data_IF_380192987039
#
_entry.id   IF_380192987039
#
_cell.length_a   1.000
_cell.length_b   1.000
_cell.length_c   1.000
_cell.angle_alpha   90.00
_cell.angle_beta   90.00
_cell.angle_gamma   90.00
#
_symmetry.space_group_name_H-M   'P 1'
#
loop_
_entity.id
_entity.type
_entity.pdbx_description
1 polymer ?
#
# COMPACT_ATOMS: atom_id res chain seq x y z
N UNK A 1 -31.43 0.01 -23.97
CA UNK A 1 -31.05 1.86 -23.59
C UNK A 1 -29.98 1.88 -24.21
N UNK A 2 -28.64 1.10 -23.99
CA UNK A 2 -26.96 1.34 -24.40
C UNK A 2 -27.51 0.92 -25.91
N UNK A 3 -28.62 0.43 -26.51
CA UNK A 3 -28.27 0.49 -28.03
C UNK A 3 -29.08 1.75 -28.57
N UNK A 4 -29.45 2.48 -28.19
CA UNK A 4 -30.35 3.76 -28.11
C UNK A 4 -28.94 4.79 -28.20
N UNK A 5 -28.37 4.33 -27.32
CA UNK A 5 -26.59 5.29 -27.67
C UNK A 5 -25.62 5.23 -29.08
N UNK A 6 -26.94 3.98 -29.73
CA UNK A 6 -26.31 4.23 -31.43
C UNK A 6 -26.26 5.55 -32.18
N UNK A 7 -27.43 6.39 -31.68
CA UNK A 7 -27.08 7.46 -31.74
C UNK A 7 -26.33 8.70 -31.24
N UNK A 8 -25.36 8.22 -30.56
CA UNK A 8 -24.16 8.47 -30.48
C UNK A 8 -23.19 8.36 -31.08
N UNK A 9 -23.18 7.69 -32.07
CA UNK A 9 -22.22 6.95 -32.80
C UNK A 9 -22.21 7.69 -34.45
N UNK A 10 -23.30 8.19 -34.92
CA UNK A 10 -23.26 9.48 -35.54
C UNK A 10 -22.13 10.67 -34.95
N UNK A 11 -22.31 10.58 -33.54
CA UNK A 11 -21.65 12.01 -33.26
C UNK A 11 -20.32 11.54 -32.64
N UNK A 12 -20.02 10.61 -32.94
CA UNK A 12 -18.68 10.17 -32.87
C UNK A 12 -17.75 10.83 -34.16
N UNK A 13 -18.19 10.08 -35.35
CA UNK A 13 -17.52 10.52 -36.06
C UNK A 13 -18.21 12.02 -36.99
N UNK A 14 -19.07 12.46 -36.46
CA UNK A 14 -19.50 13.81 -37.54
C UNK A 14 -18.52 14.97 -36.34
N UNK A 15 -18.33 15.11 -35.21
CA UNK A 15 -17.62 15.99 -34.50
C UNK A 15 -16.45 16.13 -34.26
N UNK A 16 -15.63 15.31 -34.81
CA UNK A 16 -14.17 15.20 -34.59
C UNK A 16 -13.16 14.88 -36.20
N UNK A 17 -14.31 14.98 -36.92
CA UNK A 17 -13.86 14.79 -38.75
C UNK A 17 -12.89 15.76 -38.86
N UNK A 18 -11.32 15.81 -38.95
CA UNK A 18 -10.44 16.59 -39.89
C UNK A 18 -11.07 17.24 -41.39
N UNK A 19 -12.56 17.59 -41.23
CA UNK A 19 -12.54 18.01 -42.95
C UNK A 19 -12.55 19.45 -42.71
N UNK A 20 -11.70 19.91 -43.50
CA UNK A 20 -11.04 21.46 -43.24
C UNK A 20 -12.10 22.33 -43.91
N UNK A 21 -12.58 23.12 -41.92
CA UNK A 21 -13.11 24.23 -42.23
C UNK A 21 -13.84 24.91 -40.99
N UNK A 22 -13.94 23.81 -39.92
CA UNK A 22 -14.12 24.27 -38.58
C UNK A 22 -13.38 24.84 -38.02
N UNK A 23 -13.83 26.05 -37.74
CA UNK A 23 -13.09 27.41 -36.58
C UNK A 23 -12.97 26.28 -35.24
N UNK A 24 -11.77 27.09 -34.39
CA UNK A 24 -11.44 26.74 -33.38
C UNK A 24 -12.79 26.71 -32.46
N UNK A 25 -12.96 27.88 -32.22
CA UNK A 25 -15.02 28.31 -31.61
C UNK A 25 -16.15 27.13 -32.00
N UNK A 26 -16.23 26.50 -33.16
CA UNK A 26 -17.17 25.21 -33.22
C UNK A 26 -16.86 23.98 -32.74
N UNK A 27 -15.17 24.01 -32.69
CA UNK A 27 -14.77 22.94 -31.58
C UNK A 27 -14.65 22.98 -30.28
N UNK A 28 -14.72 23.89 -29.59
CA UNK A 28 -14.93 24.28 -28.35
C UNK A 28 -16.10 24.10 -27.99
N UNK A 29 -17.15 24.44 -28.85
CA UNK A 29 -18.77 24.57 -28.39
C UNK A 29 -19.46 23.10 -28.32
N UNK A 30 -18.69 22.36 -29.70
CA UNK A 30 -18.93 21.11 -29.45
C UNK A 30 -18.64 20.09 -28.09
N UNK A 31 -16.99 20.45 -27.63
CA UNK A 31 -16.54 19.66 -26.80
C UNK A 31 -17.49 20.68 -25.44
N UNK A 32 -17.74 21.77 -25.22
CA UNK A 32 -18.54 21.64 -24.06
C UNK A 32 -20.00 20.92 -24.16
N UNK A 33 -21.02 21.24 -25.03
CA UNK A 33 -22.05 20.40 -25.30
C UNK A 33 -21.79 18.81 -24.78
N UNK A 34 -20.93 18.26 -25.48
CA UNK A 34 -20.17 16.57 -25.49
C UNK A 34 -20.47 16.66 -23.87
N UNK A 35 -19.64 17.26 -23.47
CA UNK A 35 -18.83 16.84 -21.48
C UNK A 35 -20.14 17.52 -20.88
N UNK A 36 -20.90 18.42 -21.07
CA UNK A 36 -21.74 18.60 -20.20
C UNK A 36 -22.91 17.85 -20.36
N UNK A 37 -23.34 17.47 -21.48
CA UNK A 37 -24.67 16.57 -21.74
C UNK A 37 -24.44 15.25 -20.61
N UNK A 38 -22.79 14.44 -21.25
CA UNK A 38 -22.00 13.64 -20.40
C UNK A 38 -22.54 13.58 -18.84
N UNK A 39 -21.93 15.23 -18.11
CA UNK A 39 -21.74 15.15 -16.87
C UNK A 39 -23.82 14.94 -16.55
N UNK A 40 -24.45 15.86 -17.06
CA UNK A 40 -25.74 16.22 -16.55
C UNK A 40 -26.28 14.65 -16.48
N UNK A 41 -26.55 13.64 -17.51
CA UNK A 41 -26.65 12.49 -17.99
C UNK A 41 -26.22 11.60 -16.43
N UNK A 42 -24.70 11.65 -16.27
CA UNK A 42 -23.71 11.29 -14.68
C UNK A 42 -25.00 11.38 -13.43
N UNK A 43 -25.20 12.81 -13.52
CA UNK A 43 -26.38 13.05 -12.33
C UNK A 43 -27.71 12.95 -12.07
N UNK A 44 -28.16 12.24 -13.78
CA UNK A 44 -29.43 11.37 -13.34
C UNK A 44 -30.53 12.54 -14.64
N UNK A 45 -30.10 13.57 -14.88
CA UNK A 45 -30.55 14.65 -15.85
C UNK A 45 -31.06 13.53 -16.98
N UNK A 46 -32.60 13.26 -17.09
CA UNK A 46 -33.09 12.07 -18.68
C UNK A 46 -32.44 13.32 -20.21
N UNK A 47 -32.39 12.50 -20.85
CA UNK A 47 -31.67 12.51 -21.99
C UNK A 47 -33.60 13.61 -23.04
N UNK A 48 -34.64 12.81 -22.99
CA UNK A 48 -35.48 13.72 -22.99
C UNK A 48 -35.78 14.99 -22.20
N UNK A 49 -35.58 15.19 -21.29
CA UNK A 49 -35.25 16.74 -20.68
C UNK A 49 -34.16 17.45 -21.58
N UNK A 50 -33.17 17.12 -21.36
CA UNK A 50 -32.24 17.65 -22.44
C UNK A 50 -31.93 18.23 -23.93
N UNK A 51 -32.91 16.91 -24.61
CA UNK A 51 -33.43 17.87 -25.95
C UNK A 51 -34.49 18.34 -25.88
N UNK A 52 -35.63 18.19 -24.98
CA UNK A 52 -36.36 19.37 -25.19
C UNK A 52 -35.55 20.65 -24.99
N UNK A 53 -34.80 20.74 -24.35
CA UNK A 53 -33.73 22.27 -23.88
C UNK A 53 -32.84 22.53 -25.44
N UNK A 54 -32.70 20.99 -25.74
CA UNK A 54 -31.94 21.58 -27.40
C UNK A 54 -33.12 21.64 -28.40
N UNK A 55 -34.37 21.85 -28.53
CA UNK A 55 -35.32 22.08 -29.11
C UNK A 55 -36.35 23.31 -29.09
N UNK A 56 -36.08 23.88 -27.97
CA UNK A 56 -36.32 25.44 -27.91
C UNK A 56 -34.96 26.57 -27.96
N UNK A 57 -33.91 25.72 -27.90
CA UNK A 57 -32.86 27.17 -28.30
C UNK A 57 -32.35 26.51 -29.14
N UNK A 58 -32.55 25.44 -30.44
CA UNK A 58 -32.39 25.92 -31.93
C UNK A 58 -30.82 25.98 -32.51
N UNK A 59 -29.65 26.26 -31.32
CA UNK A 59 -28.36 26.57 -31.46
C UNK A 59 -27.55 26.48 -30.76
N UNK A 60 -26.49 26.08 -31.08
CA UNK A 60 -25.68 25.28 -30.43
C UNK A 60 -24.47 25.97 -29.11
N UNK A 61 -24.18 27.32 -29.67
CA UNK A 61 -23.74 28.40 -29.05
C UNK A 61 -24.53 28.82 -27.42
N UNK A 62 -26.30 28.71 -27.63
CA UNK A 62 -26.92 29.23 -26.62
C UNK A 62 -27.14 27.63 -25.95
N UNK A 63 -27.10 26.32 -26.55
CA UNK A 63 -27.28 25.04 -25.99
C UNK A 63 -26.61 25.20 -25.14
N UNK A 64 -24.80 25.15 -25.44
CA UNK A 64 -23.41 25.41 -24.51
C UNK A 64 -24.11 25.93 -23.20
N UNK A 65 -24.48 27.59 -23.33
CA UNK A 65 -24.88 28.27 -22.15
C UNK A 65 -25.83 27.41 -21.33
N UNK A 66 -26.97 27.10 -22.12
CA UNK A 66 -27.80 26.36 -21.23
C UNK A 66 -27.55 24.91 -20.54
N UNK A 67 -26.51 24.42 -20.72
CA UNK A 67 -26.31 23.24 -20.38
C UNK A 67 -25.12 23.50 -19.04
N UNK A 68 -24.31 24.23 -19.54
CA UNK A 68 -23.59 25.16 -18.46
C UNK A 68 -23.97 25.73 -17.39
N UNK A 69 -25.47 26.27 -17.27
CA UNK A 69 -26.25 26.90 -16.40
C UNK A 69 -26.65 25.33 -15.45
N UNK A 70 -27.53 24.62 -16.26
CA UNK A 70 -27.54 23.30 -15.28
C UNK A 70 -26.54 22.53 -15.00
N UNK A 71 -25.69 22.64 -15.37
CA UNK A 71 -24.57 22.15 -14.47
C UNK A 71 -24.32 23.07 -13.24
N UNK A 72 -24.06 24.16 -13.36
CA UNK A 72 -24.11 25.48 -12.40
C UNK A 72 -24.71 24.98 -11.10
N UNK A 73 -26.41 24.89 -11.47
CA UNK A 73 -27.44 24.56 -10.70
C UNK A 73 -27.11 23.28 -9.95
N UNK A 74 -26.46 22.69 -10.67
CA UNK A 74 -26.39 21.02 -9.90
C UNK A 74 -25.20 21.23 -9.31
N UNK A 75 -24.32 21.87 -9.06
CA UNK A 75 -22.99 21.49 -8.18
C UNK A 75 -22.63 22.56 -7.32
N UNK A 76 -23.28 23.72 -7.58
CA UNK A 76 -23.44 25.24 -6.43
C UNK A 76 -23.54 24.61 -5.12
N UNK A 77 -24.56 24.03 -5.18
CA UNK A 77 -24.37 23.57 -3.16
C UNK A 77 -23.61 22.80 -2.83
N UNK A 78 -22.63 22.04 -3.58
CA UNK A 78 -21.37 21.39 -3.38
C UNK A 78 -19.86 22.29 -3.03
N UNK A 79 -20.15 22.80 -4.29
CA UNK A 79 -19.09 24.26 -4.94
C UNK A 79 -19.18 25.24 -3.19
N UNK A 80 -20.13 25.70 -2.89
CA UNK A 80 -20.17 26.52 -1.88
C UNK A 80 -19.71 26.06 -0.54
N UNK A 81 -19.97 24.61 -0.27
CA UNK A 81 -18.98 23.95 1.06
C UNK A 81 -18.02 22.75 0.84
N UNK A 82 -17.32 23.32 -0.42
CA UNK A 82 -16.24 22.32 -0.61
C UNK A 82 -15.17 22.19 -0.02
N UNK A 83 -14.83 22.97 0.80
CA UNK A 83 -13.58 23.44 1.85
C UNK A 83 -14.68 22.04 3.19
N UNK A 84 -15.46 21.85 3.55
CA UNK A 84 -15.95 21.04 4.36
C UNK A 84 -16.53 19.48 4.06
N UNK A 85 -16.37 19.02 3.06
CA UNK A 85 -16.82 18.03 2.28
C UNK A 85 -15.10 17.02 2.60
N UNK A 86 -15.93 16.31 3.22
CA UNK A 86 -14.99 14.83 3.70
C UNK A 86 -15.72 13.07 3.33
N UNK A 87 -15.11 12.64 2.66
CA UNK A 87 -15.02 11.12 2.85
C UNK A 87 -15.60 10.20 3.70
N UNK A 88 -15.85 10.95 5.28
CA UNK A 88 -15.69 9.88 6.36
C UNK A 88 -17.07 10.33 6.34
N UNK A 89 -17.93 11.39 5.96
CA UNK A 89 -19.30 11.50 5.75
C UNK A 89 -19.73 10.91 4.46
N UNK A 90 -20.87 9.99 4.80
CA UNK A 90 -21.30 8.96 3.70
C UNK A 90 -21.86 9.93 2.68
N UNK A 91 -22.70 11.12 3.41
CA UNK A 91 -23.29 12.03 2.50
C UNK A 91 -22.93 13.15 1.57
N UNK A 92 -21.53 13.06 2.14
CA UNK A 92 -20.71 13.77 1.49
C UNK A 92 -19.51 13.11 -0.05
N UNK A 93 -19.53 11.93 0.23
CA UNK A 93 -18.90 10.85 -1.03
C UNK A 93 -19.47 10.77 -2.48
N UNK A 94 -20.78 11.55 -2.62
CA UNK A 94 -21.55 11.46 -3.88
C UNK A 94 -20.51 12.97 -4.27
N UNK A 95 -20.91 13.94 -3.50
CA UNK A 95 -20.54 15.84 -3.73
C UNK A 95 -19.13 15.57 -4.27
N UNK A 96 -17.83 14.71 -3.29
CA UNK A 96 -17.12 14.69 -4.07
C UNK A 96 -16.58 14.29 -4.97
N UNK A 97 -17.07 12.95 -5.52
CA UNK A 97 -17.15 12.32 -6.65
C UNK A 97 -17.45 13.97 -7.91
N UNK A 98 -18.52 13.73 -7.41
CA UNK A 98 -19.23 14.81 -8.64
C UNK A 98 -18.01 16.27 -9.39
N UNK A 99 -17.85 17.07 -7.89
CA UNK A 99 -16.59 18.26 -8.28
C UNK A 99 -15.48 17.39 -8.91
N UNK A 100 -14.99 16.57 -8.58
CA UNK A 100 -14.16 16.13 -9.09
C UNK A 100 -14.00 15.69 -10.68
N UNK A 101 -15.19 14.90 -10.91
CA UNK A 101 -15.05 14.71 -12.21
C UNK A 101 -15.82 15.77 -12.76
N UNK A 102 -16.30 16.64 -12.72
CA UNK A 102 -16.15 18.46 -13.05
C UNK A 102 -15.46 18.87 -13.28
N UNK A 103 -14.52 18.77 -12.12
CA UNK A 103 -12.69 19.61 -12.20
C UNK A 103 -11.98 18.60 -13.61
N UNK A 104 -12.02 17.23 -13.65
CA UNK A 104 -11.39 16.45 -14.56
C UNK A 104 -11.96 17.40 -15.98
N UNK A 105 -13.62 17.79 -16.33
CA UNK A 105 -13.77 17.61 -17.30
C UNK A 105 -13.44 19.03 -17.87
N UNK A 106 -13.46 20.42 -16.59
CA UNK A 106 -13.15 21.50 -17.16
C UNK A 106 -11.81 21.62 -17.51
N UNK A 107 -10.60 20.68 -16.88
CA UNK A 107 -9.27 20.78 -16.71
C UNK A 107 -8.88 20.35 -18.27
N UNK A 108 -9.63 19.33 -18.69
CA UNK A 108 -9.53 19.10 -20.09
C UNK A 108 -10.24 19.09 -21.29
N UNK A 109 -11.06 20.26 -20.87
CA UNK A 109 -11.82 21.24 -21.95
C UNK A 109 -10.65 22.99 -22.68
N UNK A 110 -10.09 22.82 -20.97
CA UNK A 110 -9.57 24.31 -20.92
C UNK A 110 -8.03 24.13 -21.39
N UNK A 111 -7.05 23.06 -20.98
CA UNK A 111 -5.77 23.19 -20.79
C UNK A 111 -5.43 21.87 -22.21
N UNK A 112 -6.17 21.54 -22.61
CA UNK A 112 -5.38 20.27 -24.00
C UNK A 112 -6.35 19.80 -24.81
N UNK A 113 -6.71 20.81 -25.70
CA UNK A 113 -7.85 21.19 -26.71
C UNK A 113 -7.58 19.92 -27.82
N UNK A 114 -6.22 19.76 -28.22
CA UNK A 114 -6.09 18.40 -29.01
C UNK A 114 -6.16 16.53 -28.43
N UNK A 115 -6.46 17.27 -27.07
CA UNK A 115 -6.72 15.04 -26.46
C UNK A 115 -8.39 14.89 -26.73
N UNK A 116 -8.25 13.65 -26.68
CA UNK A 116 -9.80 12.60 -26.81
C UNK A 116 -10.13 13.09 -25.75
N UNK A 117 -11.40 12.98 -26.22
CA UNK A 117 -12.84 13.15 -25.70
C UNK A 117 -12.93 12.25 -24.22
N UNK A 118 -13.10 12.94 -23.07
CA UNK A 118 -13.83 12.13 -22.17
C UNK A 118 -14.51 11.18 -22.48
N UNK A 119 -14.46 9.55 -22.26
CA UNK A 119 -14.83 8.64 -22.17
C UNK A 119 -16.07 8.05 -21.18
N UNK A 120 -16.96 8.75 -21.09
CA UNK A 120 -17.93 8.44 -19.81
C UNK A 120 -18.77 6.93 -20.61
N UNK A 121 -18.57 6.30 -21.46
CA UNK A 121 -18.49 5.08 -21.35
C UNK A 121 -18.17 4.43 -20.47
N UNK A 122 -16.41 4.09 -20.54
CA UNK A 122 -15.61 3.35 -19.88
C UNK A 122 -15.90 3.80 -18.12
N UNK A 123 -16.06 5.00 -18.19
CA UNK A 123 -16.25 5.65 -16.54
C UNK A 123 -17.71 4.93 -16.16
N UNK A 124 -18.82 5.22 -16.52
CA UNK A 124 -19.76 3.97 -16.18
C UNK A 124 -19.43 2.35 -15.91
N UNK A 125 -18.61 1.61 -16.90
CA UNK A 125 -18.70 0.28 -16.56
C UNK A 125 -17.38 0.00 -15.94
N UNK A 126 -16.63 0.49 -15.74
CA UNK A 126 -15.37 0.75 -14.70
C UNK A 126 -15.79 1.37 -13.24
N UNK A 127 -17.04 1.88 -12.94
CA UNK A 127 -17.47 1.60 -11.49
C UNK A 127 -16.45 2.59 -11.34
N UNK A 128 -16.17 4.12 -11.02
CA UNK A 128 -15.80 5.02 -10.84
C UNK A 128 -15.26 5.06 -9.20
N UNK A 129 -14.93 5.55 -8.64
CA UNK A 129 -14.72 6.00 -6.70
C UNK A 129 -13.74 7.04 -6.35
N UNK A 130 -13.68 7.52 -5.03
CA UNK A 130 -12.55 7.81 -4.48
C UNK A 130 -11.42 7.56 -4.33
N UNK A 131 -10.33 7.81 -4.37
CA UNK A 131 -8.87 6.95 -4.56
C UNK A 131 -8.33 8.06 -3.09
N UNK A 132 -7.70 8.15 -2.25
CA UNK A 132 -7.14 8.91 -1.43
C UNK A 132 -5.32 8.72 -2.06
N UNK A 133 -4.99 9.58 -2.49
CA UNK A 133 -3.54 10.05 -3.05
C UNK A 133 -2.47 10.04 -1.79
N UNK A 134 -2.34 10.23 -0.85
CA UNK A 134 -1.67 9.90 0.16
C UNK A 134 -2.09 8.49 1.24
N UNK A 135 -1.02 7.83 1.53
CA UNK A 135 -1.41 6.21 2.53
C UNK A 135 -2.09 6.76 3.30
N UNK A 136 -2.64 5.82 4.32
CA UNK A 136 -3.95 6.03 5.34
C UNK A 136 -3.63 5.72 6.37
N UNK A 137 -2.34 4.17 5.99
CA UNK A 137 -2.02 3.36 7.66
C UNK A 137 -0.90 2.94 6.99
N UNK A 138 0.13 2.05 7.99
CA UNK A 138 1.10 1.79 7.79
C UNK A 138 0.86 -0.17 7.95
N UNK A 139 -0.53 -0.55 7.66
CA UNK A 139 -0.55 -1.64 6.80
C UNK A 139 -0.50 -2.04 5.61
N UNK A 140 -0.15 -0.94 4.70
CA UNK A 140 -0.37 -1.07 3.15
C UNK A 140 1.42 -1.29 3.28
N UNK A 141 2.34 -1.08 3.57
CA UNK A 141 3.79 -1.61 3.77
C UNK A 141 4.36 -2.74 4.85
N UNK A 142 3.83 -3.04 6.14
CA UNK A 142 4.02 -3.90 7.06
C UNK A 142 2.58 -4.35 7.36
N UNK A 143 1.82 -5.56 6.96
CA UNK A 143 0.86 -6.16 7.29
C UNK A 143 0.41 -6.93 8.78
N UNK A 144 -0.27 -7.34 9.54
CA UNK A 144 0.01 -8.26 10.98
C UNK A 144 0.40 -9.84 10.44
N UNK A 145 0.26 -9.77 8.90
CA UNK A 145 0.06 -11.36 8.27
C UNK A 145 1.88 -11.46 8.29
N UNK A 146 2.51 -10.28 7.38
CA UNK A 146 3.89 -10.17 7.70
C UNK A 146 4.64 -10.08 8.79
N UNK A 147 4.34 -9.78 9.80
CA UNK A 147 4.71 -9.81 11.32
C UNK A 147 4.59 -10.87 12.09
N UNK A 148 3.61 -11.60 12.08
CA UNK A 148 3.15 -12.99 11.99
C UNK A 148 3.98 -14.01 11.52
N UNK A 149 4.13 -14.05 10.45
CA UNK A 149 4.97 -14.96 9.60
C UNK A 149 7.06 -14.35 9.97
N UNK A 150 7.49 -13.55 10.02
CA UNK A 150 8.56 -13.41 10.43
C UNK A 150 8.71 -13.44 11.95
N UNK A 151 7.59 -12.74 13.12
CA UNK A 151 8.07 -13.58 13.57
C UNK A 151 8.51 -15.41 14.19
N UNK A 152 7.56 -15.68 13.60
CA UNK A 152 7.41 -17.88 13.54
C UNK A 152 8.86 -17.82 12.72
N UNK A 153 9.54 -17.06 11.97
CA UNK A 153 10.72 -17.59 11.37
C UNK A 153 11.82 -16.67 12.61
N UNK A 154 11.99 -16.09 13.59
CA UNK A 154 12.46 -15.77 14.63
C UNK A 154 12.43 -16.81 15.62
N UNK A 155 11.38 -17.21 16.12
CA UNK A 155 11.29 -18.04 17.10
C UNK A 155 11.72 -19.74 16.46
N UNK A 156 11.95 -19.74 14.97
CA UNK A 156 12.87 -20.77 14.86
C UNK A 156 14.46 -20.86 15.05
N UNK A 157 14.99 -20.01 15.06
CA UNK A 157 16.44 -19.20 15.08
C UNK A 157 17.01 -19.55 16.85
N UNK A 158 16.00 -19.29 17.11
CA UNK A 158 15.88 -18.91 18.44
C UNK A 158 15.94 -20.41 19.30
N UNK A 159 15.09 -21.45 18.61
CA UNK A 159 15.17 -22.59 19.17
C UNK A 159 16.54 -23.07 18.84
N UNK A 160 16.57 -22.86 17.53
CA UNK A 160 18.61 -23.22 17.13
C UNK A 160 19.29 -22.64 17.75
N UNK A 161 19.62 -21.85 18.33
CA UNK A 161 20.58 -21.11 19.08
C UNK A 161 20.55 -21.70 20.48
N UNK A 162 19.35 -22.07 21.33
CA UNK A 162 19.19 -22.24 22.33
C UNK A 162 19.56 -24.21 22.30
N UNK A 163 19.67 -24.48 21.17
CA UNK A 163 19.98 -26.44 21.26
C UNK A 163 21.43 -26.25 20.60
N UNK A 164 22.23 -25.29 20.51
CA UNK A 164 23.47 -25.20 20.17
C UNK A 164 24.01 -24.68 21.56
N UNK A 165 23.29 -24.29 22.11
CA UNK A 165 23.63 -23.50 23.75
C UNK A 165 23.69 -24.83 24.51
N UNK A 166 23.16 -25.73 24.61
CA UNK A 166 22.91 -26.73 24.84
C UNK A 166 23.65 -27.95 25.02
N UNK A 167 24.32 -27.75 23.13
CA UNK A 167 24.91 -28.78 22.83
C UNK A 167 26.42 -28.45 23.50
N UNK A 168 26.71 -27.01 23.33
CA UNK A 168 27.97 -26.49 23.93
C UNK A 168 28.33 -27.02 25.44
N UNK A 169 27.21 -26.23 25.99
CA UNK A 169 27.31 -26.52 27.48
C UNK A 169 27.50 -28.25 27.83
N UNK A 170 26.92 -29.08 27.07
CA UNK A 170 26.80 -30.68 27.22
C UNK A 170 28.31 -30.62 26.95
N UNK A 171 28.57 -30.59 25.80
CA UNK A 171 30.42 -30.89 25.49
C UNK A 171 31.45 -30.25 26.42
N UNK A 172 30.99 -29.26 26.96
CA UNK A 172 32.57 -28.37 27.96
C UNK A 172 32.20 -29.06 29.44
N UNK A 173 31.29 -30.56 29.39
CA UNK A 173 31.17 -31.74 30.71
C UNK A 173 31.42 -33.18 30.25
N UNK A 174 32.13 -33.59 28.71
CA UNK A 174 32.13 -34.57 28.11
C UNK A 174 32.82 -35.59 29.18
N UNK A 175 33.48 -34.99 30.46
CA UNK A 175 34.26 -36.27 30.91
C UNK A 175 33.10 -36.49 32.66
N UNK A 176 32.52 -36.03 32.65
CA UNK A 176 31.52 -36.04 34.03
C UNK A 176 30.01 -36.23 33.69
N UNK A 177 29.63 -37.60 33.35
CA UNK A 177 27.85 -37.87 33.13
C UNK A 177 27.59 -37.11 34.29
N UNK A 178 27.95 -37.19 35.57
CA UNK A 178 26.88 -36.77 36.70
C UNK A 178 26.34 -35.52 36.10
N UNK A 179 28.08 -34.74 36.14
CA UNK A 179 27.45 -32.83 35.69
C UNK A 179 26.44 -32.92 34.76
N UNK A 180 26.55 -33.70 33.78
CA UNK A 180 25.60 -33.33 32.85
C UNK A 180 24.15 -33.86 32.82
N UNK A 181 23.96 -34.83 34.06
CA UNK A 181 22.76 -35.29 34.59
C UNK A 181 22.03 -34.28 34.99
N UNK A 182 23.06 -33.16 35.82
CA UNK A 182 22.46 -32.81 36.79
C UNK A 182 21.98 -31.28 35.94
N UNK A 183 22.84 -30.71 35.05
CA UNK A 183 22.12 -29.70 34.15
C UNK A 183 21.31 -29.64 33.29
N UNK A 184 21.44 -30.76 32.81
CA UNK A 184 19.96 -31.27 32.06
C UNK A 184 18.35 -31.45 32.78
N UNK A 185 18.96 -31.82 34.10
CA UNK A 185 17.50 -31.82 35.32
C UNK A 185 17.20 -30.32 35.76
N UNK A 186 18.35 -29.34 35.42
CA UNK A 186 18.54 -28.12 35.49
C UNK A 186 17.48 -27.29 34.62
N UNK A 187 17.66 -27.89 33.33
CA UNK A 187 17.45 -27.30 31.95
C UNK A 187 15.84 -27.48 32.14
N UNK A 188 15.14 -28.93 32.30
CA UNK A 188 13.56 -29.40 32.43
C UNK A 188 13.10 -29.02 33.44
N UNK A 189 13.26 -27.96 34.49
CA UNK A 189 12.52 -27.21 35.30
C UNK A 189 11.94 -26.42 35.06
N UNK A 190 10.41 -26.02 35.42
CA UNK A 190 9.78 -25.32 34.64
C UNK A 190 9.64 -23.65 34.47
N UNK A 191 10.76 -23.29 35.82
CA UNK A 191 11.01 -22.14 35.81
C UNK A 191 12.30 -21.38 34.77
N UNK A 192 13.53 -22.55 34.27
CA UNK A 192 14.33 -22.43 33.12
C UNK A 192 13.59 -21.30 32.10
N UNK A 193 14.64 -20.60 31.72
CA UNK A 193 14.34 -20.03 30.19
C UNK A 193 15.42 -20.17 29.29
N UNK A 194 16.49 -21.13 29.45
CA UNK A 194 17.69 -21.36 28.69
C UNK A 194 17.19 -22.00 27.87
N UNK A 195 16.00 -23.02 27.49
CA UNK A 195 15.65 -23.95 26.51
C UNK A 195 13.76 -23.67 26.67
N UNK A 196 13.41 -23.77 25.09
CA UNK A 196 12.19 -23.70 24.96
C UNK A 196 11.42 -24.85 25.39
N UNK A 197 10.19 -24.56 25.63
CA UNK A 197 9.10 -25.84 26.29
C UNK A 197 9.37 -27.25 25.71
N UNK A 198 9.13 -27.19 24.84
CA UNK A 198 9.60 -28.16 23.79
C UNK A 198 10.66 -29.44 24.18
N UNK A 199 11.78 -28.72 24.03
CA UNK A 199 13.03 -29.32 24.40
C UNK A 199 13.23 -29.74 25.87
N UNK A 200 12.59 -28.92 26.64
CA UNK A 200 12.21 -29.25 28.24
C UNK A 200 11.38 -30.71 28.27
N UNK A 201 10.24 -30.90 27.37
CA UNK A 201 9.39 -32.12 27.88
C UNK A 201 10.44 -33.41 27.11
N UNK A 202 11.52 -32.96 25.93
CA UNK A 202 12.48 -34.35 25.55
C UNK A 202 13.69 -34.50 26.66
N UNK A 203 13.86 -33.19 27.28
CA UNK A 203 14.88 -33.71 27.91
C UNK A 203 14.04 -34.27 29.37
N UNK A 204 13.04 -34.10 29.78
CA UNK A 204 12.56 -34.52 31.00
C UNK A 204 11.71 -36.24 30.52
N UNK A 205 11.39 -36.59 29.32
CA UNK A 205 11.66 -38.02 28.64
C UNK A 205 12.61 -38.73 29.15
N UNK A 206 13.70 -38.36 27.76
CA UNK A 206 15.21 -38.20 28.45
C UNK A 206 15.55 -38.79 29.71
N UNK A 207 15.06 -38.13 30.68
CA UNK A 207 16.03 -38.09 31.98
C UNK A 207 14.91 -39.50 32.78
N UNK A 208 13.68 -39.51 32.22
CA UNK A 208 13.20 -40.55 32.82
C UNK A 208 13.49 -41.85 32.13
N UNK A 209 13.86 -42.08 30.98
CA UNK A 209 14.54 -43.32 30.30
C UNK A 209 15.50 -44.34 30.83
N UNK A 210 16.54 -43.21 30.82
CA UNK A 210 18.25 -42.95 31.32
C UNK A 210 18.00 -43.84 32.73
N UNK A 211 16.63 -43.72 33.28
CA UNK A 211 17.01 -44.02 34.87
C UNK A 211 18.14 -45.36 35.42
N UNK A 212 17.94 -45.97 34.29
CA UNK A 212 18.29 -47.76 34.52
C UNK A 212 19.49 -47.90 33.43
N UNK A 213 20.05 -46.79 32.51
CA UNK A 213 20.90 -46.83 31.63
C UNK A 213 22.34 -46.71 32.17
N UNK A 214 23.19 -47.40 31.83
CA UNK A 214 24.83 -47.65 32.29
C UNK A 214 25.29 -46.53 31.78
N UNK A 215 26.60 -46.21 32.22
CA UNK A 215 27.56 -45.00 32.03
C UNK A 215 28.03 -45.18 30.45
N UNK A 216 27.97 -46.42 29.83
CA UNK A 216 29.19 -46.45 28.45
C UNK A 216 27.68 -45.85 27.53
N UNK A 217 26.55 -46.31 27.52
CA UNK A 217 25.19 -46.06 26.95
C UNK A 217 24.74 -44.95 27.29
N UNK A 218 25.25 -44.21 27.92
CA UNK A 218 24.71 -42.82 28.04
C UNK A 218 24.59 -41.94 27.16
N UNK A 219 26.33 -41.45 26.72
CA UNK A 219 26.37 -40.97 25.28
C UNK A 219 25.85 -41.06 24.55
N UNK A 220 25.90 -42.09 24.14
CA UNK A 220 24.89 -42.61 22.89
C UNK A 220 23.76 -42.16 22.34
N UNK A 221 22.82 -42.38 23.82
CA UNK A 221 21.56 -41.93 24.01
C UNK A 221 21.47 -40.41 24.17
N UNK A 222 21.99 -39.75 24.81
CA UNK A 222 22.65 -38.28 24.81
C UNK A 222 22.80 -37.58 23.43
N UNK A 223 23.57 -38.35 22.47
CA UNK A 223 23.57 -38.13 20.88
C UNK A 223 22.95 -38.11 20.01
N UNK A 224 21.73 -39.18 20.81
CA UNK A 224 20.71 -39.31 19.64
C UNK A 224 19.15 -38.38 20.02
N UNK A 225 19.05 -37.63 21.69
CA UNK A 225 18.69 -37.41 21.93
C UNK A 225 18.50 -35.75 21.04
N UNK A 226 20.05 -35.11 20.62
CA UNK A 226 20.03 -33.87 20.59
C UNK A 226 19.98 -33.88 18.73
N UNK A 227 20.09 -35.29 18.17
CA UNK A 227 20.14 -35.23 17.01
C UNK A 227 18.60 -35.35 16.78
N UNK A 228 17.58 -36.19 17.49
CA UNK A 228 15.94 -35.86 17.08
C UNK A 228 16.00 -34.46 17.75
N UNK A 229 16.59 -33.46 18.44
CA UNK A 229 15.74 -31.93 18.60
C UNK A 229 16.25 -31.24 17.93
N UNK A 230 17.32 -31.80 17.07
CA UNK A 230 17.93 -31.05 15.87
C UNK A 230 16.89 -31.52 14.59
N UNK A 231 16.77 -32.85 14.37
CA UNK A 231 15.75 -32.79 13.30
C UNK A 231 14.71 -32.06 13.66
N UNK A 232 13.72 -32.36 14.82
CA UNK A 232 12.52 -31.91 14.74
C UNK A 232 12.40 -30.00 14.43
N UNK A 233 13.78 -29.74 15.20
CA UNK A 233 13.65 -27.89 14.53
C UNK A 233 13.87 -27.56 12.89
N UNK A 234 14.44 -28.85 12.24
CA UNK A 234 14.78 -28.28 10.68
C UNK A 234 13.53 -28.71 10.28
N UNK A 235 12.40 -29.74 10.97
CA UNK A 235 11.10 -29.91 9.49
C UNK A 235 10.42 -29.00 10.15
N UNK A 236 10.18 -28.13 11.22
CA UNK A 236 9.68 -27.02 11.49
C UNK A 236 9.73 -25.83 11.21
N UNK A 237 11.18 -25.67 10.57
CA UNK A 237 11.48 -24.59 9.79
C UNK A 237 11.41 -24.79 8.46
N UNK A 238 11.50 -26.28 8.01
CA UNK A 238 10.98 -26.34 6.09
C UNK A 238 9.57 -26.09 6.20
N UNK A 239 8.96 -27.09 7.11
CA UNK A 239 7.47 -26.64 7.60
C UNK A 239 7.13 -24.99 7.41
N UNK A 240 7.57 -24.23 8.05
CA UNK A 240 7.27 -22.88 8.37
C UNK A 240 7.84 -22.18 6.53
N UNK A 241 9.00 -22.24 6.17
CA UNK A 241 9.49 -21.88 4.74
C UNK A 241 8.78 -23.08 3.68
N UNK A 242 8.44 -23.88 3.25
CA UNK A 242 7.65 -24.27 2.40
C UNK A 242 5.98 -23.69 2.56
N UNK A 243 5.32 -23.20 3.71
CA UNK A 243 4.02 -22.91 3.96
C UNK A 243 4.33 -21.31 3.66
N UNK A 244 5.38 -20.83 3.66
CA UNK A 244 5.71 -19.51 3.39
C UNK A 244 4.93 -19.04 1.96
N UNK A 245 3.21 -18.56 3.17
CA UNK A 245 2.80 -17.85 1.77
C UNK A 245 2.96 -16.24 1.59
N UNK A 246 3.68 -15.70 0.32
CA UNK A 246 4.36 -14.54 0.27
C UNK A 246 3.81 -13.24 1.36
N UNK A 247 4.50 -13.03 2.08
CA UNK A 247 3.94 -11.27 2.96
C UNK A 247 3.51 -10.42 2.65
N UNK A 248 4.21 -10.03 1.18
CA UNK A 248 4.37 -8.25 0.58
C UNK A 248 3.23 -8.54 -0.58
N UNK A 249 2.96 -7.21 -0.32
CA UNK A 249 1.84 -6.61 -1.49
C UNK A 249 2.38 -6.20 -2.76
N UNK A 250 4.14 -6.28 -2.72
CA UNK A 250 4.53 -6.79 -3.89
C UNK A 250 5.30 -7.70 -4.81
N UNK A 251 4.52 -7.73 -5.19
CA UNK A 251 4.68 -9.14 -6.48
C UNK A 251 6.55 -9.36 -6.83
N UNK A 252 6.73 -8.19 -7.45
CA UNK A 252 8.24 -8.50 -7.54
C UNK A 252 9.19 -8.61 -6.02
N UNK A 253 9.69 -8.10 -4.81
CA UNK A 253 9.73 -8.40 -3.48
C UNK A 253 9.33 -10.22 -2.84
N UNK A 254 8.02 -10.50 -3.59
CA UNK A 254 7.43 -11.82 -3.62
C UNK A 254 8.25 -12.74 -4.17
N UNK A 255 8.53 -12.24 -5.97
CA UNK A 255 9.40 -13.09 -6.56
C UNK A 255 10.58 -13.67 -6.36
N UNK A 256 11.37 -12.56 -5.60
CA UNK A 256 12.41 -12.46 -4.82
C UNK A 256 12.74 -13.40 -4.04
N UNK A 257 12.02 -13.02 -3.01
CA UNK A 257 11.83 -14.48 -1.87
C UNK A 257 11.62 -15.70 -1.53
N UNK A 258 10.75 -15.72 -2.62
CA UNK A 258 9.70 -17.11 -3.32
C UNK A 258 11.80 -18.22 -4.21
N UNK A 259 12.26 -17.36 -5.00
CA UNK A 259 13.47 -17.90 -5.14
C UNK A 259 14.64 -18.06 -4.36
N UNK A 260 14.80 -16.98 -3.52
CA UNK A 260 15.80 -17.57 -2.57
C UNK A 260 15.46 -18.50 -1.71
N UNK A 261 14.34 -18.89 -1.26
CA UNK A 261 14.04 -20.21 -0.40
C UNK A 261 13.73 -21.25 -1.31
N UNK A 262 13.54 -21.26 -2.58
CA UNK A 262 14.19 -22.25 -3.37
C UNK A 262 15.46 -22.63 -3.26
N UNK A 263 16.31 -22.08 -3.56
CA UNK A 263 17.71 -21.72 -4.29
C UNK A 263 18.69 -22.50 -2.86
N UNK A 264 18.08 -21.93 -1.85
CA UNK A 264 18.25 -22.05 -0.10
C UNK A 264 17.62 -24.17 0.11
N UNK A 265 16.75 -24.59 -0.42
CA UNK A 265 16.40 -25.72 0.17
C UNK A 265 17.21 -26.55 -1.04
N UNK A 266 17.53 -26.48 -2.42
CA UNK A 266 18.57 -27.02 -2.84
C UNK A 266 19.53 -27.08 -2.56
N UNK A 267 20.92 -26.10 -2.09
CA UNK A 267 21.70 -25.47 -1.34
C UNK A 267 21.37 -26.63 -0.07
N UNK A 268 20.79 -27.50 0.62
CA UNK A 268 20.97 -27.64 2.38
C UNK A 268 20.03 -28.62 1.95
N UNK A 269 19.92 -29.72 0.94
CA UNK A 269 18.81 -30.88 1.20
C UNK A 269 19.21 -32.02 1.67
N UNK A 270 20.14 -32.38 1.85
CA UNK A 270 20.61 -33.54 2.18
C UNK A 270 22.03 -32.96 3.68
N UNK A 271 21.76 -31.98 3.95
CA UNK A 271 22.56 -31.47 5.77
C UNK A 271 21.72 -30.77 6.70
N UNK A 272 21.52 -31.40 7.01
CA UNK A 272 20.38 -30.40 8.44
C UNK A 272 21.71 -29.47 9.52
N UNK A 273 22.71 -29.60 9.61
CA UNK A 273 23.84 -28.52 10.47
C UNK A 273 23.64 -28.03 9.23
N UNK A 274 24.58 -27.61 8.09
CA UNK A 274 24.55 -26.53 7.16
C UNK A 274 22.82 -25.67 7.15
N UNK A 275 22.16 -26.60 6.99
CA UNK A 275 20.59 -25.89 6.69
C UNK A 275 20.26 -25.24 8.06
N UNK A 276 20.48 -25.21 9.02
CA UNK A 276 20.30 -24.36 10.26
C UNK A 276 21.01 -23.19 10.23
N UNK A 277 22.56 -23.40 9.86
CA UNK A 277 23.62 -22.84 10.08
C UNK A 277 23.48 -21.62 8.90
N UNK A 278 23.13 -21.62 7.83
CA UNK A 278 22.60 -20.94 6.89
C UNK A 278 21.26 -20.26 6.88
N UNK A 279 20.52 -21.09 6.77
CA UNK A 279 19.07 -20.26 7.77
C UNK A 279 18.94 -18.83 8.50
N UNK A 280 20.23 -19.23 9.84
CA UNK A 280 20.32 -18.11 10.40
C UNK A 280 21.37 -17.34 10.01
N UNK A 281 22.38 -17.40 9.72
CA UNK A 281 23.29 -16.63 9.09
C UNK A 281 23.41 -15.63 7.68
N UNK A 282 22.12 -16.51 6.72
CA UNK A 282 22.48 -16.55 5.58
C UNK A 282 20.93 -16.13 4.85
N UNK A 283 19.99 -16.75 4.84
CA UNK A 283 18.32 -16.48 4.31
C UNK A 283 17.61 -15.81 5.51
N UNK A 284 17.42 -15.55 6.45
CA UNK A 284 16.70 -14.79 7.43
C UNK A 284 17.15 -13.40 7.36
N UNK A 285 17.97 -12.81 7.46
CA UNK A 285 18.82 -11.49 7.08
C UNK A 285 18.60 -10.94 5.88
N UNK A 286 18.74 -12.06 5.25
CA UNK A 286 18.32 -11.26 2.90
C UNK A 286 16.68 -11.43 3.60
N UNK A 287 16.04 -12.14 3.82
CA UNK A 287 14.42 -11.85 4.00
C UNK A 287 14.10 -10.73 4.23
N UNK A 288 14.90 -10.71 5.47
CA UNK A 288 14.63 -9.11 6.60
C UNK A 288 14.79 -7.80 6.00
N UNK A 289 15.90 -7.80 4.79
CA UNK A 289 16.32 -7.01 3.88
C UNK A 289 15.69 -6.81 3.40
N UNK A 290 14.94 -7.55 2.24
CA UNK A 290 13.91 -7.51 1.29
C UNK A 290 12.79 -6.85 1.95
N UNK A 291 12.19 -7.66 2.96
CA UNK A 291 10.82 -6.94 3.58
C UNK A 291 11.29 -5.17 4.22
N UNK A 292 12.35 -4.82 4.77
CA UNK A 292 12.47 -3.52 5.40
C UNK A 292 12.31 -2.17 4.30
N UNK A 293 12.52 -2.88 2.99
CA UNK A 293 12.73 -2.20 1.97
C UNK A 293 11.01 -0.81 2.01
N UNK A 294 10.28 -1.82 2.04
CA UNK A 294 9.06 -0.81 2.24
C UNK A 294 9.07 0.19 3.30
N UNK A 295 8.98 -0.70 4.32
CA UNK A 295 8.48 -0.14 5.65
C UNK A 295 9.37 1.06 5.63
N UNK A 296 10.82 0.85 4.94
CA UNK A 296 11.65 1.66 5.05
C UNK A 296 11.64 3.19 4.40
N UNK A 297 11.01 2.83 3.18
CA UNK A 297 10.62 3.80 2.18
C UNK A 297 9.57 4.67 2.88
N UNK A 298 8.48 3.73 3.19
CA UNK A 298 7.18 4.49 3.86
C UNK A 298 7.63 5.67 5.02
N UNK A 299 8.36 5.09 5.69
CA UNK A 299 8.56 6.05 7.08
C UNK A 299 9.84 7.45 6.85
N UNK A 300 10.22 6.87 5.47
CA UNK A 300 11.05 8.61 4.76
C UNK A 300 10.12 9.27 4.01
N UNK A 301 9.03 8.83 3.55
CA UNK A 301 7.93 9.52 2.98
C UNK A 301 7.18 10.26 4.16
N UNK A 302 6.51 9.41 5.52
CA UNK A 302 6.27 10.18 6.58
C UNK A 302 7.13 11.04 7.17
N UNK A 303 8.02 11.11 7.04
CA UNK A 303 9.17 11.66 7.63
C UNK A 303 8.94 13.25 6.99
N UNK A 304 9.12 12.67 5.83
CA UNK A 304 9.11 14.42 4.50
C UNK A 304 7.70 14.46 4.49
N UNK A 305 6.45 14.10 5.04
CA UNK A 305 5.46 14.59 4.87
C UNK A 305 4.82 15.54 6.20
N UNK A 306 5.32 15.09 7.12
CA UNK A 306 5.41 15.78 8.81
C UNK A 306 6.35 16.93 8.46
N UNK A 307 5.55 18.20 8.77
CA UNK A 307 5.99 19.81 8.53
C UNK A 307 6.42 20.03 10.49
N UNK A 308 7.57 20.33 10.60
CA UNK A 308 8.04 20.53 12.17
C UNK A 308 7.12 21.74 12.72
N UNK A 309 6.65 22.30 12.41
CA UNK A 309 5.54 23.40 12.48
C UNK A 309 4.10 23.28 12.92
N UNK A 310 3.14 21.88 12.53
CA UNK A 310 2.03 21.39 12.54
C UNK A 310 1.78 20.70 14.02
N UNK A 311 2.62 20.07 14.64
CA UNK A 311 1.99 19.72 15.89
C UNK A 311 3.79 19.25 16.60
N UNK A 312 3.40 19.24 18.05
CA UNK A 312 4.70 19.26 18.55
C UNK A 312 4.67 17.74 19.03
N UNK A 313 3.96 16.72 18.66
CA UNK A 313 4.13 15.28 18.57
C UNK A 313 4.81 14.60 17.24
N UNK A 314 4.34 15.55 15.82
CA UNK A 314 4.39 15.45 14.80
C UNK A 314 5.99 15.35 14.44
N UNK A 315 6.46 17.05 15.49
CA UNK A 315 8.00 17.23 15.42
C UNK A 315 8.91 15.90 15.84
N UNK A 316 8.28 15.56 16.83
CA UNK A 316 8.95 14.13 17.84
C UNK A 316 8.88 13.11 16.84
N UNK A 317 8.04 12.60 16.31
CA UNK A 317 7.74 11.56 15.38
C UNK A 317 8.51 11.51 14.28
N UNK A 318 9.05 12.75 13.71
CA UNK A 318 9.79 12.99 12.66
C UNK A 318 11.38 12.86 13.02
N UNK A 319 11.57 13.51 14.27
CA UNK A 319 12.72 13.07 14.74
C UNK A 319 13.42 11.46 15.34
N UNK A 320 12.07 11.10 15.73
CA UNK A 320 12.07 9.87 16.36
C UNK A 320 12.36 8.83 14.83
N UNK A 321 12.36 9.16 13.80
CA UNK A 321 11.93 8.39 12.93
C UNK A 321 13.36 8.51 11.81
N UNK A 322 14.02 9.92 12.37
CA UNK A 322 15.49 10.55 11.65
C UNK A 322 16.19 9.08 12.66
N UNK A 323 16.28 9.44 13.69
CA UNK A 323 16.83 8.66 14.81
C UNK A 323 16.66 7.38 14.49
N UNK A 324 15.81 6.86 13.72
CA UNK A 324 15.50 5.18 13.85
C UNK A 324 16.51 5.11 12.48
N UNK A 325 16.09 6.21 11.54
CA UNK A 325 16.78 5.56 10.42
C UNK A 325 18.46 5.95 9.74
N UNK A 326 18.76 6.53 11.02
CA UNK A 326 20.35 6.79 11.50
C UNK A 326 20.91 5.53 11.91
N UNK A 327 19.77 4.78 12.63
CA UNK A 327 20.36 3.87 13.77
C UNK A 327 20.38 2.40 13.01
N UNK A 328 19.47 2.34 12.29
CA UNK A 328 18.68 1.09 11.30
C UNK A 328 19.99 -0.04 10.78
N UNK A 329 21.50 1.30 10.41
CA UNK A 329 22.60 0.67 9.61
C UNK A 329 23.48 -0.44 10.67
N UNK A 330 23.16 -0.95 12.01
CA UNK A 330 23.86 -1.60 12.95
C UNK A 330 23.04 -2.15 13.64
N UNK A 331 21.77 -2.40 13.76
CA UNK A 331 21.19 -3.30 14.11
C UNK A 331 20.07 -4.15 13.26
N UNK A 332 19.57 -5.03 13.63
CA UNK A 332 17.83 -5.80 12.74
C UNK A 332 17.37 -4.51 12.96
N UNK A 333 16.54 -4.10 11.33
CA UNK A 333 15.63 -3.55 11.24
C UNK A 333 14.02 -3.51 11.70
N UNK A 334 13.51 -4.77 11.73
CA UNK A 334 12.24 -4.90 12.59
C UNK A 334 12.14 -5.41 14.31
N UNK A 335 13.62 -5.68 14.55
CA UNK A 335 13.74 -4.84 16.23
C UNK A 335 13.74 -3.69 16.58
N UNK A 336 14.46 -3.33 16.18
CA UNK A 336 14.55 -1.50 15.77
C UNK A 336 12.75 -0.76 16.34
N UNK A 337 12.13 -1.43 14.69
CA UNK A 337 11.29 -0.50 14.52
C UNK A 337 10.00 -0.75 15.24
N UNK A 338 10.21 -2.17 16.26
CA UNK A 338 9.46 -2.78 17.25
C UNK A 338 9.13 -1.95 18.36
N UNK A 339 10.42 -1.78 18.67
CA UNK A 339 11.01 -1.62 20.03
C UNK A 339 10.50 0.42 20.20
N UNK A 340 10.45 1.30 18.95
CA UNK A 340 10.06 2.73 18.56
C UNK A 340 8.71 2.84 18.98
N UNK A 341 8.00 1.85 17.93
CA UNK A 341 6.63 1.52 18.00
C UNK A 341 6.39 3.02 17.05
N UNK A 342 7.61 2.98 15.98
CA UNK A 342 7.27 4.01 14.87
C UNK A 342 5.93 3.80 13.66
N UNK A 343 5.51 2.64 13.73
CA UNK A 343 4.29 2.38 12.52
C UNK A 343 3.51 3.07 13.10
N UNK A 344 3.03 2.71 14.42
CA UNK A 344 1.87 2.93 15.42
C UNK A 344 2.03 4.68 15.75
N UNK A 345 2.73 4.77 15.90
CA UNK A 345 2.70 6.36 16.44
C UNK A 345 2.70 7.12 14.78
N UNK A 346 3.62 6.57 13.73
CA UNK A 346 2.58 7.30 12.23
C UNK A 346 1.02 7.66 11.99
N UNK A 347 0.29 6.16 11.82
CA UNK A 347 -0.78 5.52 11.93
C UNK A 347 -1.59 6.88 13.04
N UNK A 348 -1.47 7.32 14.07
CA UNK A 348 -2.08 8.23 14.88
C UNK A 348 -1.50 9.58 14.76
N UNK A 349 -0.62 9.91 14.33
CA UNK A 349 -0.50 11.08 13.52
C UNK A 349 -1.26 11.41 11.95
N UNK A 350 -1.30 10.53 11.25
CA UNK A 350 -2.33 10.21 10.45
C UNK A 350 -3.53 10.63 11.15
N UNK A 351 -4.41 9.95 11.78
CA UNK A 351 -5.63 10.27 11.90
C UNK A 351 -5.79 11.53 12.82
N UNK A 352 -5.02 12.17 12.82
CA UNK A 352 -5.00 13.83 13.65
C UNK A 352 -5.28 14.65 12.29
N UNK A 353 -4.57 14.10 11.33
CA UNK A 353 -4.71 14.85 10.23
C UNK A 353 -5.92 15.50 9.45
N UNK A 354 -6.60 16.45 9.88
CA UNK A 354 -7.37 17.02 9.70
C UNK A 354 -8.21 16.85 8.33
N UNK A 355 -7.32 16.79 7.23
CA UNK A 355 -6.80 17.02 5.57
C UNK A 355 -7.09 15.36 5.16
N UNK A 356 -7.15 14.54 6.08
CA UNK A 356 -6.84 13.36 5.47
C UNK A 356 -7.01 12.91 4.47
N UNK A 357 -9.00 13.23 5.00
CA UNK A 357 -10.50 12.67 4.18
C UNK A 357 -10.95 13.51 3.25
N UNK A 358 -10.19 15.06 3.11
CA UNK A 358 -10.77 15.90 2.46
C UNK A 358 -10.42 16.13 0.84
N UNK A 359 -10.97 17.02 0.28
CA UNK A 359 -11.13 16.75 -1.48
C UNK A 359 -9.44 16.91 -1.69
N UNK A 360 -8.64 17.78 -1.22
CA UNK A 360 -7.07 17.89 -1.47
C UNK A 360 -6.55 16.67 -1.26
N UNK A 361 -7.41 15.35 -0.73
CA UNK A 361 -6.26 14.27 -0.56
C UNK A 361 -6.87 12.88 -1.56
N UNK A 362 -8.12 13.79 -2.35
CA UNK A 362 -8.84 12.39 -2.87
C UNK A 362 -8.62 12.79 -4.22
N UNK A 363 -9.00 11.53 -5.12
CA UNK A 363 -8.92 11.44 -6.60
C UNK A 363 -9.88 10.71 -7.06
N UNK A 364 -10.14 10.48 -8.54
CA UNK A 364 -10.94 9.30 -8.74
C UNK A 364 -10.56 8.39 -9.96
N UNK A 365 -10.37 6.98 -9.56
CA UNK A 365 -10.13 5.97 -9.77
C UNK A 365 -11.01 4.86 -9.59
N UNK A 366 -10.72 4.39 -11.12
CA UNK A 366 -11.66 2.68 -10.93
C UNK A 366 -11.81 1.80 -10.42
N UNK A 367 -12.47 0.70 -9.54
CA UNK A 367 -12.49 0.02 -8.25
C UNK A 367 -12.07 -0.89 -8.30
N UNK A 368 -11.34 -1.27 -9.46
CA UNK A 368 -10.38 -2.69 -9.21
C UNK A 368 -9.00 -2.46 -9.54
N UNK A 369 -8.27 -0.89 -10.06
CA UNK A 369 -7.06 -0.24 -9.79
C UNK A 369 -7.12 0.42 -8.66
N UNK A 370 -8.09 0.85 -7.95
CA UNK A 370 -8.34 1.79 -6.26
C UNK A 370 -8.23 0.24 -5.22
N UNK A 371 -8.62 -0.88 -5.28
CA UNK A 371 -8.39 -2.08 -4.63
C UNK A 371 -6.95 -2.38 -4.63
N UNK A 372 -6.52 -2.50 -5.69
CA UNK A 372 -5.14 -2.90 -6.28
C UNK A 372 -3.64 -1.75 -5.25
N UNK A 373 -4.30 -0.16 -5.48
CA UNK A 373 -3.68 0.79 -5.55
C UNK A 373 -3.74 1.43 -3.56
N UNK A 374 -4.92 1.57 -3.51
CA UNK A 374 -5.32 1.55 -2.05
C UNK A 374 -4.44 2.37 -1.37
N UNK A 375 -4.05 1.78 0.06
CA UNK A 375 -3.49 2.34 1.28
C UNK A 375 -1.73 2.23 0.74
N UNK A 376 -1.44 2.00 -0.68
CA UNK A 376 0.20 2.35 -0.74
C UNK A 376 0.68 3.73 -0.83
N UNK A 377 1.76 3.51 -0.28
CA UNK A 377 2.83 5.09 -0.61
C UNK A 377 2.72 5.76 -1.60
N UNK A 378 2.60 6.83 -1.86
CA UNK A 378 2.43 8.13 -2.40
C UNK A 378 3.06 7.40 -3.90
N UNK A 379 4.82 6.94 -3.94
CA UNK A 379 5.56 6.38 -4.71
C UNK A 379 5.07 5.62 -5.60
N UNK A 380 4.53 4.65 -5.12
CA UNK A 380 4.21 3.38 -5.25
C UNK A 380 2.82 3.24 -6.10
N UNK A 381 1.99 4.49 -5.34
CA UNK A 381 0.37 4.61 -6.02
C UNK A 381 0.93 5.37 -7.67
N UNK A 382 1.96 6.19 -7.47
CA UNK A 382 2.18 7.04 -8.59
C UNK A 382 3.34 6.00 -9.97
N UNK A 383 4.19 4.91 -9.54
CA UNK A 383 4.63 4.05 -10.23
C UNK A 383 3.47 3.34 -10.97
N UNK A 384 2.17 2.87 -9.89
CA UNK A 384 1.13 2.03 -10.98
C UNK A 384 0.29 2.99 -11.52
N UNK A 385 0.16 3.96 -11.01
CA UNK A 385 -0.83 5.03 -12.04
C UNK A 385 -0.38 5.01 -13.36
N UNK A 386 1.11 5.06 -13.36
CA UNK A 386 2.22 5.09 -14.88
C UNK A 386 2.04 4.01 -15.29
N UNK A 387 1.64 2.45 -14.74
CA UNK A 387 2.00 1.67 -15.66
C UNK A 387 0.14 0.96 -15.89
N UNK A 388 -0.51 1.98 -15.38
CA UNK A 388 -1.82 1.77 -16.17
C UNK A 388 -2.09 2.34 -16.96
N UNK A 389 -1.34 4.10 -17.14
CA UNK A 389 -1.56 4.76 -18.04
C UNK A 389 -0.99 4.02 -19.13
N UNK A 390 0.22 3.65 -19.35
CA UNK A 390 1.03 2.94 -20.12
C UNK A 390 -0.01 1.43 -20.91
N UNK A 391 -0.84 0.75 -20.62
CA UNK A 391 -1.90 -0.15 -20.68
C UNK A 391 -2.82 0.69 -21.39
N UNK A 392 -3.22 1.70 -21.27
CA UNK A 392 -4.54 2.31 -21.81
C UNK A 392 -5.72 2.33 -21.69
N UNK A 393 -5.41 2.21 -20.42
CA UNK A 393 -6.60 2.29 -19.53
C UNK A 393 -7.14 3.68 -19.30
N UNK A 394 -8.12 3.57 -19.14
CA UNK A 394 -8.56 5.09 -18.66
C UNK A 394 -8.18 5.53 -17.50
N UNK A 395 -7.64 6.96 -17.20
CA UNK A 395 -7.08 7.87 -15.97
C UNK A 395 -7.72 9.28 -16.40
N UNK A 396 -8.62 9.37 -15.89
CA UNK A 396 -9.12 11.12 -15.64
C UNK A 396 -7.46 12.17 -15.45
N UNK A 397 -7.50 12.62 -16.45
CA UNK A 397 -6.34 13.53 -16.78
C UNK A 397 -6.10 13.83 -15.08
N UNK A 398 -6.60 14.77 -14.64
CA UNK A 398 -6.34 14.79 -13.19
C UNK A 398 -6.10 14.01 -12.14
N UNK A 399 -6.44 13.04 -12.06
CA UNK A 399 -5.78 11.82 -11.69
C UNK A 399 -4.35 11.83 -12.00
N UNK A 400 -4.10 11.48 -13.31
CA UNK A 400 -2.63 11.33 -13.59
C UNK A 400 -2.03 12.73 -13.49
N UNK A 401 -2.16 13.98 -13.56
CA UNK A 401 -1.63 14.91 -13.58
C UNK A 401 -1.34 15.38 -12.06
N UNK A 402 -2.01 15.33 -10.65
CA UNK A 402 -1.68 14.74 -9.71
C UNK A 402 -0.58 13.63 -9.17
N UNK A 403 -0.94 12.83 -9.35
CA UNK A 403 0.00 11.70 -9.30
C UNK A 403 1.50 12.66 -10.01
N UNK A 404 0.82 12.79 -11.57
CA UNK A 404 2.81 13.65 -11.57
C UNK A 404 2.70 15.15 -11.10
N UNK A 405 2.33 15.19 -10.11
CA UNK A 405 3.02 16.80 -9.61
C UNK A 405 2.71 18.19 -10.14
N UNK A 406 1.73 17.79 -11.07
CA UNK A 406 1.42 19.29 -12.26
C UNK A 406 1.05 20.17 -11.50
N UNK A 407 0.00 20.12 -10.30
CA UNK A 407 -0.80 21.08 -9.57
C UNK A 407 0.55 21.57 -8.19
N UNK A 408 1.52 20.71 -7.90
CA UNK A 408 2.12 21.07 -6.99
C UNK A 408 2.81 22.63 -7.34
N UNK A 409 3.34 23.44 -5.63
CA UNK A 409 4.32 24.76 -5.89
C UNK A 409 5.24 24.36 -5.41
N UNK A 410 5.89 23.46 -5.44
CA UNK A 410 7.30 22.56 -4.71
C UNK A 410 7.98 22.83 -6.39
N UNK A 411 8.93 23.26 -6.24
CA UNK A 411 9.96 23.64 -7.51
C UNK A 411 10.85 21.98 -8.02
N UNK A 412 11.04 21.39 -6.62
CA UNK A 412 11.96 20.56 -6.77
C UNK A 412 10.99 19.06 -7.16
N UNK A 413 10.58 18.77 -8.88
CA UNK A 413 10.26 17.73 -9.23
C UNK A 413 10.83 15.80 -9.00
N UNK A 414 11.71 16.00 -8.27
CA UNK A 414 12.18 14.97 -8.06
C UNK A 414 12.02 14.31 -6.95
N UNK A 415 11.37 15.29 -5.88
CA UNK A 415 10.73 15.01 -4.37
C UNK A 415 9.52 14.20 -5.14
N UNK A 416 10.18 12.83 -4.71
CA UNK A 416 8.70 11.60 -4.63
C UNK A 416 7.45 11.10 -3.98
N UNK A 417 7.36 12.10 -3.25
CA UNK A 417 5.99 12.38 -2.38
C UNK A 417 5.13 13.50 -2.10
N UNK A 418 4.07 13.66 -1.49
CA UNK A 418 2.83 14.27 -1.59
C UNK A 418 2.47 14.62 0.03
N UNK A 419 3.14 16.09 -0.14
CA UNK A 419 3.45 17.15 1.24
C UNK A 419 2.10 17.94 1.40
N UNK A 420 1.75 18.13 2.47
CA UNK A 420 0.63 19.43 3.11
C UNK A 420 0.31 20.39 1.88
N UNK A 421 1.90 20.99 1.34
CA UNK A 421 1.60 22.09 0.82
C UNK A 421 1.22 21.57 -1.02
N UNK A 422 1.31 20.08 -1.21
CA UNK A 422 0.64 19.69 -2.33
C UNK A 422 -0.04 19.67 -2.57
N UNK A 423 -0.57 19.20 -1.55
CA UNK A 423 -2.41 19.32 -1.01
C UNK A 423 -2.85 20.60 -1.34
N UNK A 424 -2.84 21.60 -0.73
CA UNK A 424 -3.10 22.86 -0.41
C UNK A 424 -2.94 23.27 -1.86
N UNK A 425 -1.86 23.27 -2.86
CA UNK A 425 -2.09 23.43 -4.30
C UNK A 425 -3.03 22.86 -4.94
N UNK A 426 -2.84 21.52 -4.71
CA UNK A 426 -3.91 20.78 -5.70
C UNK A 426 -5.71 21.05 -5.18
N UNK A 427 -5.93 21.56 -4.00
CA UNK A 427 -7.27 22.46 -3.71
C UNK A 427 -7.28 23.71 -4.12
N UNK A 428 -6.04 24.14 -4.47
CA UNK A 428 -6.62 25.56 -4.65
C UNK A 428 -6.22 25.93 -6.60
N UNK A 429 -5.76 24.53 -7.14
CA UNK A 429 -6.36 24.69 -8.55
C UNK A 429 -7.67 23.67 -9.01
N UNK A 430 -8.49 23.11 -8.12
CA UNK A 430 -9.52 23.19 -8.36
C UNK A 430 -10.73 23.67 -7.88
N UNK A 431 -10.45 24.78 -6.71
CA UNK A 431 -11.20 25.81 -6.31
C UNK A 431 -11.04 26.73 -7.55
N UNK A 432 -10.05 26.68 -8.30
CA UNK A 432 -9.61 27.86 -9.64
C UNK A 432 -10.51 27.44 -10.53
N UNK A 433 -10.25 26.11 -10.79
CA UNK A 433 -10.81 25.84 -11.90
C UNK A 433 -12.29 25.92 -12.15
N UNK A 434 -12.99 25.62 -11.29
CA UNK A 434 -14.66 25.99 -10.59
C UNK A 434 -14.91 26.79 -10.35
N UNK A 435 -14.18 28.07 -9.91
CA UNK A 435 -14.60 29.41 -9.54
C UNK A 435 -16.07 29.87 -10.51
N UNK A 436 -16.27 29.83 -11.36
CA UNK A 436 -17.11 30.20 -12.40
C UNK A 436 -18.58 29.88 -11.92
N UNK A 437 -18.42 28.45 -11.07
CA UNK A 437 -20.15 27.94 -10.54
C UNK A 437 -20.34 28.20 -8.82
N UNK A 438 -19.24 28.85 -8.17
CA UNK A 438 -19.54 29.57 -7.15
C UNK A 438 -20.62 30.66 -7.04
N UNK A 439 -21.28 31.33 -7.73
CA UNK A 439 -22.08 32.58 -7.47
C UNK A 439 -23.87 32.15 -8.88
#
# INVERSE_FOLDING_TARGET
MIRQLDISLTLHQGFFNKNNKSSDIEIEINRKIFHYLGFLILQGYKISELYTEWLNVGDKEKFAICLEDLVKKNVQPYIKRIDDLTYNKNKDRKPLQVILLLFNLEYLMEKIKSLKPFEFNRFILEKWNLEHIYAQNSESVWSQKEQGNLSKLKEAIKSTEDLNKLRVDIESEKADISGIKNKLKNLSQKGSKKVNNAFKEDIKSFLKDIKHVNDREFPKQLEKLLSDMKNRVVEETRKKLKGWKNPSKNSKTNEEIHRMIVEFFEQTKDDNEKFLKQFASELLPSIEEKLAKEPEEWLREVKDHLEVEDHLDDGELKTGIEKFLKAIKNKSFFELLESEGLLKKADEAFQRDEDLHRLQNLTLLDENSNKKIGNLIFTRKQDKIRKIDDQQKLIPICTREVFNKVFSADTDKNKRFFTKKDRKAYLEAIKKCLDKYKY
#
